data_IF_851154401726
#
_entry.id   IF_851154401726
#
_cell.length_a   1.000
_cell.length_b   1.000
_cell.length_c   1.000
_cell.angle_alpha   90.00
_cell.angle_beta   90.00
_cell.angle_gamma   90.00
#
_symmetry.space_group_name_H-M   'P 1'
#
loop_
_entity.id
_entity.type
_entity.pdbx_description
1 polymer ?
#
# COMPACT_ATOMS: atom_id res chain seq x y z
N UNK A 1 -5.15 -17.95 3.24
CA UNK A 1 -5.47 -17.95 1.37
C UNK A 1 -4.83 -18.87 0.97
N UNK A 2 -3.36 -18.92 0.83
CA UNK A 2 -2.56 -19.97 0.25
C UNK A 2 -3.12 -21.59 0.76
N UNK A 3 -2.52 -21.82 1.70
CA UNK A 3 -3.01 -22.95 2.82
C UNK A 3 -4.53 -23.36 2.48
N UNK A 4 -5.36 -22.86 1.92
CA UNK A 4 -6.91 -22.88 1.48
C UNK A 4 -6.81 -23.29 0.46
N UNK A 5 -5.65 -23.77 -0.80
CA UNK A 5 -6.12 -23.98 -2.11
C UNK A 5 -6.18 -23.25 -3.30
N UNK A 6 -6.04 -21.06 -2.43
CA UNK A 6 -6.67 -20.12 -3.60
C UNK A 6 -4.46 -20.29 -4.71
N UNK A 7 -5.21 -20.32 -5.73
CA UNK A 7 -3.44 -19.58 -5.96
C UNK A 7 -3.07 -18.31 -5.33
N UNK A 8 -1.34 -18.55 -5.95
CA UNK A 8 -0.55 -17.07 -5.64
C UNK A 8 -1.23 -15.96 -6.06
N UNK A 9 -1.61 -15.41 -7.22
CA UNK A 9 -2.17 -14.67 -7.49
C UNK A 9 -3.30 -14.20 -6.87
N UNK A 10 -4.17 -14.80 -6.86
CA UNK A 10 -5.50 -14.51 -6.06
C UNK A 10 -5.37 -14.61 -4.53
N UNK A 11 -4.51 -15.35 -3.63
CA UNK A 11 -3.55 -14.87 -2.46
C UNK A 11 -3.65 -13.51 -2.42
N UNK A 12 -2.49 -12.99 -3.21
CA UNK A 12 -1.67 -12.30 -3.68
C UNK A 12 -2.56 -10.77 -3.09
N UNK A 13 -3.08 -10.58 -4.64
CA UNK A 13 -4.26 -9.61 -4.76
C UNK A 13 -5.31 -9.14 -3.75
N UNK A 14 -5.95 -10.28 -2.85
CA UNK A 14 -6.85 -10.68 -2.64
C UNK A 14 -6.35 -10.05 -0.69
N UNK A 15 -5.07 -10.31 -0.56
CA UNK A 15 -4.54 -9.88 0.76
C UNK A 15 -3.86 -8.32 1.00
N UNK A 16 -3.63 -7.76 -0.47
CA UNK A 16 -3.48 -6.60 -0.80
C UNK A 16 -4.70 -5.57 -1.38
N UNK A 17 -6.02 -6.56 -1.77
CA UNK A 17 -7.31 -5.88 -1.56
C UNK A 17 -7.39 -5.16 -0.03
N UNK A 18 -7.37 -6.32 0.84
CA UNK A 18 -8.17 -6.33 2.15
C UNK A 18 -7.41 -5.30 2.79
N UNK A 19 -6.12 -5.14 2.90
CA UNK A 19 -5.35 -4.32 3.64
C UNK A 19 -5.59 -2.99 2.94
N UNK A 20 -6.15 -2.83 1.92
CA UNK A 20 -6.10 -1.26 0.92
C UNK A 20 -7.62 -0.75 1.39
N UNK A 21 -8.41 -1.75 1.56
CA UNK A 21 -9.82 -1.41 2.14
C UNK A 21 -9.80 -0.80 3.77
N UNK A 22 -8.81 -1.77 4.49
CA UNK A 22 -8.44 -1.47 5.70
C UNK A 22 -8.15 -0.13 5.85
N UNK A 23 -7.30 0.27 5.17
CA UNK A 23 -6.23 1.33 5.04
C UNK A 23 -7.01 2.69 4.61
N UNK A 24 -7.94 2.26 3.17
CA UNK A 24 -9.10 3.53 3.09
C UNK A 24 -10.03 3.74 4.07
N UNK A 25 -10.69 2.96 4.62
CA UNK A 25 -11.56 3.37 5.67
C UNK A 25 -11.22 3.82 6.70
N UNK A 26 -10.27 3.59 7.22
CA UNK A 26 -9.30 4.15 8.04
C UNK A 26 -8.90 5.40 8.37
N UNK A 27 -8.52 5.67 6.87
CA UNK A 27 -7.96 6.97 6.61
C UNK A 27 -9.24 8.16 6.32
N UNK A 28 -10.70 7.64 5.86
CA UNK A 28 -11.81 8.39 6.00
C UNK A 28 -12.46 8.53 7.20
N UNK A 29 -11.90 7.63 8.16
CA UNK A 29 -12.51 7.40 9.42
C UNK A 29 -11.64 8.68 10.22
N UNK A 30 -10.49 8.55 9.56
CA UNK A 30 -9.07 9.90 10.32
C UNK A 30 -10.10 11.29 10.13
N UNK A 31 -10.51 11.34 8.85
CA UNK A 31 -11.16 12.46 8.19
C UNK A 31 -12.31 13.14 8.53
N UNK A 32 -13.22 12.09 8.93
CA UNK A 32 -14.77 12.37 9.21
C UNK A 32 -14.42 12.23 10.76
N UNK A 33 -14.02 11.14 11.74
CA UNK A 33 -14.55 10.94 13.16
C UNK A 33 -13.42 11.41 14.21
N UNK A 34 -12.10 11.60 13.64
CA UNK A 34 -11.43 11.43 14.72
C UNK A 34 -11.01 13.13 15.62
N UNK A 35 -11.99 13.31 16.03
CA UNK A 35 -12.28 14.48 16.95
C UNK A 35 -11.59 14.63 18.29
N UNK A 36 -10.88 13.54 18.58
CA UNK A 36 -10.17 13.47 19.97
C UNK A 36 -9.06 12.53 19.82
N UNK A 37 -7.80 12.82 20.42
CA UNK A 37 -6.25 11.99 20.42
C UNK A 37 -6.68 10.61 20.46
N UNK A 38 -7.64 10.21 20.87
CA UNK A 38 -7.58 8.74 21.17
C UNK A 38 -7.97 7.81 20.22
N UNK A 39 -9.43 8.36 19.67
CA UNK A 39 -9.96 8.01 18.37
C UNK A 39 -8.89 8.44 16.93
N UNK A 40 -7.95 9.36 17.42
CA UNK A 40 -6.53 9.43 16.39
C UNK A 40 -5.84 8.38 16.09
N UNK A 41 -5.49 8.13 17.08
CA UNK A 41 -4.73 6.93 17.63
C UNK A 41 -4.89 6.02 17.35
N UNK A 42 -6.27 5.48 17.39
CA UNK A 42 -6.66 3.86 17.37
C UNK A 42 -7.21 3.68 15.84
N UNK A 43 -7.58 4.89 15.21
CA UNK A 43 -7.80 4.64 13.59
C UNK A 43 -6.43 4.72 13.12
N UNK A 44 -5.40 5.88 13.63
CA UNK A 44 -4.18 5.13 12.63
C UNK A 44 -3.42 3.84 13.16
N UNK A 45 -3.73 3.03 14.00
CA UNK A 45 -3.23 2.17 14.27
C UNK A 45 -4.19 0.77 13.30
N UNK A 46 -4.93 1.32 12.97
CA UNK A 46 -5.94 0.40 12.05
C UNK A 46 -5.28 0.62 10.86
N UNK A 47 -4.66 1.98 9.90
CA UNK A 47 -4.87 2.24 9.10
C UNK A 47 -2.96 1.49 8.53
N UNK A 48 -2.33 1.48 9.40
CA UNK A 48 -0.80 1.53 9.79
C UNK A 48 -1.18 -0.50 9.73
N UNK A 49 -1.96 -0.90 10.36
CA UNK A 49 -2.01 -2.38 10.17
C UNK A 49 -2.93 -2.56 8.68
N UNK A 50 -3.36 -2.47 8.31
CA UNK A 50 -3.67 -2.14 6.88
C UNK A 50 -2.82 -2.10 5.86
N UNK A 51 -2.02 -0.99 6.08
CA UNK A 51 -0.70 -1.14 5.18
C UNK A 51 0.25 -2.11 5.46
N UNK A 52 0.49 -2.46 6.55
CA UNK A 52 1.34 -3.33 6.94
C UNK A 52 1.07 -4.87 6.22
N UNK A 53 -0.11 -5.01 6.12
CA UNK A 53 -1.06 -6.28 5.18
C UNK A 53 -0.98 -6.28 4.07
N UNK A 54 -1.29 -5.09 3.15
CA UNK A 54 -1.06 -4.71 2.00
C UNK A 54 0.65 -4.73 1.57
N UNK A 55 1.76 -3.95 1.96
CA UNK A 55 2.72 -3.66 1.69
C UNK A 55 3.83 -4.95 1.99
N UNK A 56 3.99 -5.58 2.89
CA UNK A 56 4.99 -6.55 3.02
C UNK A 56 4.32 -7.92 1.50
N UNK A 57 2.88 -7.94 1.14
CA UNK A 57 2.60 -8.77 -0.28
C UNK A 57 3.06 -7.94 -1.35
N UNK A 58 3.08 -6.75 -1.71
CA UNK A 58 3.52 -5.96 -2.54
C UNK A 58 5.21 -5.89 -2.68
N UNK A 59 6.09 -5.93 -1.92
CA UNK A 59 7.23 -5.92 -1.38
C UNK A 59 8.07 -7.21 -1.95
N UNK A 60 7.32 -8.37 -1.83
CA UNK A 60 7.43 -10.12 -2.34
C UNK A 60 6.74 -10.28 -3.63
N UNK A 61 6.12 -9.43 -4.30
CA UNK A 61 5.88 -9.83 -5.58
C UNK A 61 6.90 -10.33 -6.50
N UNK A 62 7.96 -9.43 -6.36
CA UNK A 62 9.65 -9.58 -7.37
C UNK A 62 10.05 -11.02 -7.33
N UNK A 63 9.61 -11.62 -6.46
CA UNK A 63 10.22 -13.07 -5.61
C UNK A 63 9.40 -13.78 -6.29
N UNK A 64 7.99 -13.40 -5.99
CA UNK A 64 6.71 -14.22 -6.81
C UNK A 64 7.10 -14.34 -8.57
N UNK A 65 7.53 -13.34 -9.34
CA UNK A 65 7.74 -13.47 -10.46
C UNK A 65 8.92 -13.93 -11.19
N UNK A 66 10.16 -13.54 -10.94
CA UNK A 66 11.58 -14.00 -11.10
C UNK A 66 12.27 -14.57 -10.05
N UNK A 67 13.35 -15.29 -10.84
CA UNK A 67 14.37 -16.37 -9.70
C UNK A 67 15.68 -15.59 -10.62
N UNK A 68 16.44 -15.83 -8.73
CA UNK A 68 18.11 -15.52 -8.96
C UNK A 68 17.73 -14.03 -9.07
N UNK A 69 18.80 -13.20 -9.89
CA UNK A 69 19.17 -12.03 -9.57
C UNK A 69 18.26 -10.89 -10.50
N UNK A 70 17.57 -11.34 -10.87
CA UNK A 70 16.34 -10.66 -11.42
C UNK A 70 15.40 -9.50 -10.30
N UNK A 71 14.62 -10.69 -9.36
CA UNK A 71 14.53 -10.29 -8.14
C UNK A 71 14.72 -9.41 -7.35
N UNK A 72 15.93 -9.42 -7.37
CA UNK A 72 17.05 -8.24 -6.29
C UNK A 72 16.56 -7.12 -7.20
N UNK A 73 17.37 -6.88 -8.42
CA UNK A 73 17.08 -5.84 -9.53
C UNK A 73 15.25 -5.21 -9.55
N UNK A 74 14.68 -5.84 -9.40
CA UNK A 74 13.06 -5.59 -9.59
C UNK A 74 12.79 -4.72 -8.17
N UNK A 75 13.18 -5.87 -6.98
CA UNK A 75 13.04 -4.96 -5.46
C UNK A 75 13.61 -3.55 -5.34
N UNK A 76 14.84 -3.32 -5.76
CA UNK A 76 15.72 -2.71 -5.55
C UNK A 76 15.43 -1.68 -6.35
N UNK A 77 14.87 -1.52 -8.08
CA UNK A 77 13.82 -0.97 -8.59
C UNK A 77 12.46 0.28 -7.44
N UNK A 78 11.78 -1.06 -7.02
CA UNK A 78 10.62 -0.76 -6.20
C UNK A 78 11.23 0.21 -5.23
N UNK A 79 12.33 -0.12 -4.33
CA UNK A 79 12.78 0.72 -3.61
C UNK A 79 13.26 1.59 -3.47
N UNK A 80 13.91 1.81 -4.98
CA UNK A 80 14.18 3.30 -5.57
C UNK A 80 13.03 4.37 -5.70
N UNK A 81 12.11 4.18 -5.90
CA UNK A 81 10.95 4.61 -6.42
C UNK A 81 9.89 5.40 -5.05
N UNK A 82 10.18 3.94 -4.12
CA UNK A 82 9.70 4.10 -2.68
C UNK A 82 10.46 5.70 -1.92
N UNK A 83 11.77 5.45 -1.99
CA UNK A 83 12.28 6.08 -1.86
C UNK A 83 12.17 8.15 -2.05
N UNK A 84 12.50 7.88 -3.41
CA UNK A 84 11.70 9.19 -4.41
C UNK A 84 10.68 9.41 -3.91
N UNK A 85 9.77 8.89 -3.68
CA UNK A 85 8.11 9.05 -3.32
C UNK A 85 7.86 9.66 -1.72
N UNK A 86 9.15 9.43 -0.75
CA UNK A 86 8.68 9.42 0.49
C UNK A 86 9.80 11.01 0.22
N UNK A 87 10.82 11.37 -0.61
CA UNK A 87 11.65 12.81 -0.16
C UNK A 87 10.70 13.37 -0.93
N UNK A 88 10.14 13.51 -1.85
CA UNK A 88 8.80 14.27 -2.72
C UNK A 88 7.55 14.82 -1.45
N UNK A 89 7.39 13.89 -1.02
CA UNK A 89 6.20 14.02 0.26
C UNK A 89 6.85 14.49 1.18
N UNK A 90 8.01 14.83 1.54
CA UNK A 90 8.47 15.56 2.79
C UNK A 90 8.28 16.59 2.80
N UNK A 91 8.62 17.36 1.09
CA UNK A 91 8.26 18.37 0.78
C UNK A 91 7.33 18.94 0.68
N UNK A 92 6.47 18.21 0.14
CA UNK A 92 4.95 18.73 -0.52
C UNK A 92 3.88 18.74 1.05
N UNK A 93 4.10 17.75 1.91
CA UNK A 93 3.15 17.71 3.42
C UNK A 93 3.31 19.26 3.77
N UNK A 94 3.95 19.86 4.15
CA UNK A 94 4.11 21.30 4.82
C UNK A 94 3.78 22.05 3.99
N UNK A 95 4.01 22.23 2.60
CA UNK A 95 2.89 23.27 1.78
C UNK A 95 1.53 22.94 1.49
N UNK A 96 1.15 22.08 2.18
CA UNK A 96 -0.33 21.50 1.86
C UNK A 96 -1.31 21.75 3.62
N UNK A 97 -0.42 21.15 4.52
CA UNK A 97 -1.04 21.20 6.03
C UNK A 97 -1.01 22.64 6.62
N UNK A 98 -0.61 23.51 6.14
CA UNK A 98 -0.62 24.75 6.19
C UNK A 98 -1.39 24.96 7.32
N UNK A 99 -2.77 24.39 7.44
CA UNK A 99 -4.12 25.21 8.64
C UNK A 99 -4.64 23.85 8.69
N UNK A 100 -4.44 22.74 7.85
CA UNK A 100 -5.11 21.20 8.42
C UNK A 100 -4.60 20.33 7.58
N UNK A 101 -4.45 18.84 8.38
CA UNK A 101 -3.87 17.70 8.12
C UNK A 101 -5.02 17.10 7.06
N UNK A 102 -6.05 17.46 6.94
CA UNK A 102 -6.84 17.00 6.14
C UNK A 102 -6.63 17.21 4.78
N UNK A 103 -6.14 17.85 4.03
CA UNK A 103 -5.27 17.37 2.58
C UNK A 103 -4.31 16.50 1.96
N UNK A 104 -3.55 16.04 3.16
CA UNK A 104 -2.66 15.17 3.02
C UNK A 104 -3.30 13.94 3.39
N UNK A 105 -4.19 13.65 4.31
CA UNK A 105 -5.45 12.51 4.59
C UNK A 105 -5.93 11.98 3.30
N UNK A 106 -6.84 13.01 2.63
CA UNK A 106 -7.17 13.15 1.24
C UNK A 106 -6.40 12.62 0.24
N UNK A 107 -5.45 12.75 0.24
CA UNK A 107 -3.65 12.42 -0.97
C UNK A 107 -3.64 11.34 -0.30
N UNK A 108 -3.35 10.84 0.65
CA UNK A 108 -3.12 9.21 0.85
C UNK A 108 -4.27 8.53 0.77
N UNK A 109 -5.76 8.85 0.81
CA UNK A 109 -6.37 8.08 0.60
C UNK A 109 -7.35 8.16 -0.82
N UNK A 110 -6.42 8.92 -1.22
CA UNK A 110 -6.79 8.56 -3.21
C UNK A 110 -5.28 8.27 -3.92
N UNK A 111 -4.54 8.01 -3.19
CA UNK A 111 -3.32 7.31 -3.61
C UNK A 111 -3.58 5.07 -3.17
N UNK A 112 -4.15 4.98 -2.41
CA UNK A 112 -4.41 3.77 -1.60
C UNK A 112 -5.20 3.08 -2.87
N UNK A 113 -6.45 3.34 -3.35
CA UNK A 113 -7.14 2.89 -4.39
C UNK A 113 -6.15 2.80 -5.57
N UNK A 114 -5.25 3.34 -6.15
CA UNK A 114 -5.35 3.86 -7.02
C UNK A 114 -3.60 2.98 -7.64
N UNK A 115 -2.91 2.37 -6.15
CA UNK A 115 -1.94 1.82 -5.73
C UNK A 115 -2.33 0.24 -5.34
N UNK A 116 -3.89 0.28 -5.12
CA UNK A 116 -4.10 -1.20 -5.28
C UNK A 116 -4.49 -1.96 -7.01
N UNK A 117 -5.05 -0.73 -7.39
CA UNK A 117 -5.56 -0.95 -8.91
C UNK A 117 -4.34 -1.13 -10.24
N UNK A 118 -3.56 -0.70 -9.71
CA UNK A 118 -1.71 -0.04 -10.20
C UNK A 118 -1.67 -1.85 -10.36
N UNK A 119 -1.95 -2.41 -9.51
CA UNK A 119 -1.70 -4.24 -8.83
C UNK A 119 -2.13 -5.35 -10.00
N UNK A 120 -3.62 -4.94 -9.92
CA UNK A 120 -4.48 -5.69 -10.53
C UNK A 120 -4.43 -5.22 -12.01
N UNK A 121 -4.32 -4.10 -12.44
CA UNK A 121 -3.98 -3.81 -13.67
C UNK A 121 -2.95 -3.99 -14.32
N UNK A 122 -1.45 -3.78 -13.80
CA UNK A 122 -0.46 -4.08 -14.21
C UNK A 122 0.10 -5.33 -14.09
N UNK A 123 -0.06 -5.96 -13.40
CA UNK A 123 0.08 -7.38 -12.58
C UNK A 123 -1.15 -8.61 -12.96
N UNK A 124 -1.11 -8.74 -14.15
CA UNK A 124 -2.24 -9.65 -14.74
C UNK A 124 -2.37 -11.20 -13.77
N UNK A 125 -0.79 -11.67 -14.06
CA UNK A 125 -0.53 -12.93 -13.19
C UNK A 125 0.47 -12.17 -12.17
N UNK A 126 0.39 -12.87 -10.69
CA UNK A 126 1.44 -13.34 -9.97
C UNK A 126 1.99 -14.59 -10.09
N UNK A 127 2.92 -15.15 -10.65
CA UNK A 127 3.57 -16.42 -10.48
C UNK A 127 4.48 -16.02 -11.08
N UNK A 128 5.47 -17.54 -11.40
CA UNK A 128 6.78 -17.34 -11.92
C UNK A 128 6.65 -17.02 -13.27
N UNK A 129 7.25 -16.37 -14.12
CA UNK A 129 7.63 -15.62 -15.31
C UNK A 129 8.91 -16.83 -15.97
N UNK A 130 8.56 -17.68 -16.95
CA UNK A 130 9.34 -18.40 -17.31
C UNK A 130 9.97 -17.44 -18.67
N UNK A 131 11.33 -18.03 -18.33
CA UNK A 131 12.11 -17.08 -19.19
C UNK A 131 12.94 -17.69 -20.45
#
# INVERSE_FOLDING_TARGET
>A
LMGGGASVDKARKNTIAIGGVIMFLGLLATIMLADTPLKFVIIVALVLFGFQFSISNIQTIPSDLFSGKSVATLAGFGGTVGVFSVIIMNFLVPVITTQSYTPAFVIIAAFVPLGVLAIYVLCKNIGPVEV
#
